data_IF_442430454700
#
_entry.id   IF_442430454700
#
_cell.length_a   1.000
_cell.length_b   1.000
_cell.length_c   1.000
_cell.angle_alpha   90.00
_cell.angle_beta   90.00
_cell.angle_gamma   90.00
#
_symmetry.space_group_name_H-M   'P 1'
#
loop_
_entity.id
_entity.type
_entity.pdbx_description
1 polymer ?
#
# COMPACT_ATOMS: atom_id res chain seq x y z
N UNK A 1 -15.16 -21.85 -68.60
CA UNK A 1 -14.23 -21.10 -67.54
C UNK A 1 -13.70 -19.77 -67.73
N UNK A 2 -13.98 -18.49 -67.55
CA UNK A 2 -13.26 -17.38 -67.55
C UNK A 2 -14.23 -16.25 -65.94
N UNK A 3 -13.59 -16.46 -65.14
CA UNK A 3 -14.29 -15.42 -63.97
C UNK A 3 -13.57 -14.56 -63.75
N UNK A 4 -14.86 -13.41 -64.13
CA UNK A 4 -14.08 -12.11 -64.34
C UNK A 4 -14.58 -11.82 -62.51
N UNK A 5 -13.57 -11.46 -61.37
CA UNK A 5 -13.28 -11.40 -60.64
C UNK A 5 -13.25 -9.78 -60.20
N UNK A 6 -14.45 -9.47 -59.84
CA UNK A 6 -14.78 -8.07 -59.81
C UNK A 6 -13.59 -7.93 -58.66
N UNK A 7 -12.66 -6.92 -58.14
CA UNK A 7 -12.24 -5.81 -57.38
C UNK A 7 -12.95 -5.07 -57.03
N UNK A 8 -13.82 -5.25 -55.77
CA UNK A 8 -14.12 -4.20 -55.22
C UNK A 8 -12.70 -2.98 -54.66
N UNK A 9 -12.20 -2.32 -55.04
CA UNK A 9 -11.29 -1.73 -54.54
C UNK A 9 -12.37 -0.63 -53.35
N UNK A 10 -12.34 -0.94 -51.83
CA UNK A 10 -12.50 0.12 -50.73
C UNK A 10 -12.03 1.03 -50.64
N UNK A 11 -12.24 1.95 -51.26
CA UNK A 11 -11.42 3.53 -50.64
C UNK A 11 -12.24 3.88 -49.21
N UNK A 12 -11.45 3.52 -48.23
CA UNK A 12 -12.15 4.49 -47.15
C UNK A 12 -11.01 6.08 -47.08
N UNK A 13 -12.04 6.64 -47.23
CA UNK A 13 -11.49 8.48 -46.50
C UNK A 13 -11.84 8.33 -45.68
N UNK A 14 -10.58 8.41 -44.89
CA UNK A 14 -10.42 8.57 -43.69
C UNK A 14 -10.55 10.11 -43.60
N UNK A 15 -11.93 10.60 -43.72
CA UNK A 15 -12.68 11.56 -43.28
C UNK A 15 -12.07 12.05 -41.49
N UNK A 16 -10.68 12.87 -41.71
CA UNK A 16 -11.07 13.15 -40.16
C UNK A 16 -11.73 14.66 -40.15
N UNK A 17 -13.08 14.39 -39.19
CA UNK A 17 -13.88 15.73 -39.32
C UNK A 17 -13.45 16.15 -37.98
N UNK A 18 -11.93 16.83 -38.67
CA UNK A 18 -11.50 18.14 -37.67
C UNK A 18 -13.37 18.98 -37.45
N UNK A 19 -13.40 18.92 -36.62
CA UNK A 19 -14.38 19.49 -35.94
C UNK A 19 -13.42 20.79 -35.00
N UNK A 20 -13.32 21.97 -36.18
CA UNK A 20 -13.33 22.98 -35.63
C UNK A 20 -14.43 23.45 -34.75
N UNK A 21 -13.73 23.46 -33.36
CA UNK A 21 -14.91 23.95 -32.10
C UNK A 21 -15.16 25.58 -32.03
N UNK A 22 -15.66 26.17 -33.13
CA UNK A 22 -16.09 27.28 -33.77
C UNK A 22 -17.33 28.60 -32.26
N UNK A 23 -17.14 27.41 -31.01
CA UNK A 23 -17.63 28.12 -29.70
C UNK A 23 -16.17 28.11 -28.87
N UNK A 24 -16.32 29.60 -28.75
CA UNK A 24 -15.66 29.98 -27.38
C UNK A 24 -16.57 30.40 -26.57
N UNK A 25 -17.14 29.25 -25.78
CA UNK A 25 -17.82 29.01 -25.09
C UNK A 25 -16.35 28.68 -23.67
N UNK A 26 -15.91 29.48 -23.08
CA UNK A 26 -15.14 29.31 -22.00
C UNK A 26 -15.24 28.07 -21.08
N UNK A 27 -15.16 27.18 -21.68
CA UNK A 27 -14.25 26.08 -20.75
C UNK A 27 -13.57 26.66 -20.08
N UNK A 28 -13.72 27.04 -18.46
CA UNK A 28 -12.42 27.13 -18.11
C UNK A 28 -11.69 25.92 -17.73
N UNK A 29 -10.94 26.01 -17.96
CA UNK A 29 -9.84 24.79 -18.02
C UNK A 29 -9.75 24.13 -16.85
N UNK A 30 -9.90 24.73 -15.61
CA UNK A 30 -10.02 24.18 -14.21
C UNK A 30 -11.40 22.99 -14.40
N UNK A 31 -12.37 23.25 -15.11
CA UNK A 31 -13.56 22.34 -15.48
C UNK A 31 -13.54 21.01 -15.93
N UNK A 32 -12.60 20.68 -16.61
CA UNK A 32 -11.89 19.83 -17.56
C UNK A 32 -11.21 18.79 -16.33
N UNK A 33 -10.32 19.48 -15.87
CA UNK A 33 -9.61 19.35 -14.69
C UNK A 33 -10.41 18.44 -13.50
N UNK A 34 -10.90 19.40 -12.79
CA UNK A 34 -12.28 18.86 -12.12
C UNK A 34 -12.90 18.05 -12.09
N UNK A 35 -13.63 17.75 -13.35
CA UNK A 35 -14.45 16.73 -13.60
C UNK A 35 -13.85 15.24 -14.10
N UNK A 36 -12.23 15.70 -14.55
CA UNK A 36 -11.63 13.88 -14.62
C UNK A 36 -11.01 13.49 -13.64
N UNK A 37 -10.88 14.55 -12.58
CA UNK A 37 -9.98 14.27 -11.60
C UNK A 37 -10.92 13.60 -10.86
N UNK A 38 -12.61 14.43 -10.27
CA UNK A 38 -13.69 13.17 -9.74
C UNK A 38 -14.25 12.46 -10.65
N UNK A 39 -14.31 12.15 -11.90
CA UNK A 39 -14.14 10.73 -12.21
C UNK A 39 -13.02 9.62 -12.22
N UNK A 40 -12.20 9.85 -11.99
CA UNK A 40 -11.13 8.93 -11.23
C UNK A 40 -11.16 9.25 -9.87
N UNK A 41 -11.49 9.55 -9.15
CA UNK A 41 -11.73 9.79 -7.90
C UNK A 41 -13.19 9.10 -7.36
N UNK A 42 -13.72 9.18 -7.99
CA UNK A 42 -15.73 8.63 -7.95
C UNK A 42 -15.28 7.11 -8.04
N UNK A 43 -14.66 6.80 -9.28
CA UNK A 43 -13.94 5.55 -9.91
C UNK A 43 -13.32 5.14 -8.99
N UNK A 44 -12.69 5.49 -7.89
CA UNK A 44 -11.63 5.10 -7.04
C UNK A 44 -12.26 4.56 -6.04
N UNK A 45 -13.24 5.79 -5.34
CA UNK A 45 -14.38 4.98 -4.19
C UNK A 45 -15.74 3.86 -4.89
N UNK A 46 -16.07 4.01 -6.33
CA UNK A 46 -16.78 3.24 -6.88
C UNK A 46 -16.46 1.40 -6.87
N UNK A 47 -15.06 1.45 -6.98
CA UNK A 47 -14.37 0.05 -7.19
C UNK A 47 -13.17 0.37 -6.12
N UNK A 48 -13.24 0.66 -5.07
CA UNK A 48 -12.07 0.33 -3.72
C UNK A 48 -11.78 -0.91 -3.29
N UNK A 49 -12.95 -1.19 -3.47
CA UNK A 49 -13.28 -3.00 -3.66
C UNK A 49 -12.90 -3.74 -4.25
N UNK A 50 -13.43 -3.55 -5.61
CA UNK A 50 -12.60 -4.26 -6.63
C UNK A 50 -10.71 -3.69 -7.34
N UNK A 51 -10.42 -3.05 -6.72
CA UNK A 51 -9.25 -2.84 -6.39
C UNK A 51 -8.02 -3.37 -5.56
N UNK A 52 -9.10 -4.03 -4.73
CA UNK A 52 -7.68 -4.33 -3.54
C UNK A 52 -7.02 -5.65 -3.91
N UNK A 53 -6.73 -6.22 -5.85
CA UNK A 53 -6.30 -6.93 -6.42
C UNK A 53 -4.96 -7.11 -6.01
N UNK A 54 -4.31 -5.66 -5.47
CA UNK A 54 -3.28 -5.67 -5.33
C UNK A 54 -2.43 -6.30 -3.35
N UNK A 55 -3.66 -6.33 -2.67
CA UNK A 55 -3.70 -6.81 -1.45
C UNK A 55 -3.05 -8.47 -1.06
N UNK A 56 -2.41 -8.54 -0.96
CA UNK A 56 -1.85 -10.26 -0.60
C UNK A 56 -2.59 -10.60 0.89
N UNK A 57 -3.21 -11.95 0.09
CA UNK A 57 -3.79 -12.60 1.13
C UNK A 57 -2.75 -12.70 2.47
N UNK A 58 -3.35 -12.28 3.75
CA UNK A 58 -2.44 -12.96 4.94
C UNK A 58 -2.40 -14.41 5.52
N UNK A 59 -1.79 -14.92 5.71
CA UNK A 59 -1.61 -16.44 6.46
C UNK A 59 -2.77 -16.25 7.14
N UNK A 60 -3.24 -17.71 7.20
CA UNK A 60 -4.41 -18.10 7.93
C UNK A 60 -4.47 -19.24 9.03
N UNK A 61 -4.45 -18.87 9.99
CA UNK A 61 -4.41 -20.32 11.30
C UNK A 61 -4.63 -21.34 10.73
N UNK A 62 -6.40 -20.76 10.08
CA UNK A 62 -6.91 -22.31 9.92
C UNK A 62 -6.41 -23.11 8.91
N UNK A 63 -6.25 -22.36 8.19
CA UNK A 63 -5.56 -23.52 6.63
C UNK A 63 -4.12 -23.51 6.63
N UNK A 64 -3.32 -23.23 7.53
CA UNK A 64 -1.84 -23.25 7.87
C UNK A 64 -1.65 -24.92 8.56
N UNK A 65 -0.97 -25.80 7.32
CA UNK A 65 -0.74 -27.02 7.95
C UNK A 65 0.71 -27.21 8.87
N UNK A 66 0.92 -27.65 9.67
CA UNK A 66 2.33 -27.89 10.10
C UNK A 66 3.24 -28.85 9.30
N UNK A 67 4.36 -29.23 9.09
CA UNK A 67 4.61 -30.39 8.33
C UNK A 67 5.09 -31.14 9.42
N UNK A 68 4.71 -32.51 9.04
CA UNK A 68 4.59 -33.82 9.84
C UNK A 68 5.95 -34.14 10.19
N UNK A 69 6.00 -34.59 11.18
CA UNK A 69 6.95 -35.54 11.97
C UNK A 69 8.55 -34.63 11.84
N UNK A 70 8.06 -33.02 11.88
CA UNK A 70 9.08 -31.89 11.92
C UNK A 70 8.90 -30.87 13.38
N UNK A 71 10.07 -30.17 13.57
CA UNK A 71 10.09 -29.14 14.43
C UNK A 71 10.18 -27.70 14.02
N UNK A 72 9.60 -26.66 14.13
CA UNK A 72 9.91 -25.41 13.62
C UNK A 72 10.97 -24.62 14.83
N UNK A 73 12.08 -24.70 13.89
CA UNK A 73 13.46 -24.00 14.55
C UNK A 73 13.21 -22.25 14.28
N UNK A 74 12.79 -21.80 13.27
CA UNK A 74 13.13 -20.78 13.15
C UNK A 74 11.85 -19.73 12.10
N UNK A 75 11.66 -18.59 12.06
CA UNK A 75 10.59 -18.38 11.08
C UNK A 75 11.54 -16.59 10.67
N UNK A 76 11.40 -16.55 9.21
CA UNK A 76 12.13 -15.33 8.36
C UNK A 76 11.27 -15.05 7.93
N UNK A 77 10.59 -13.47 8.26
CA UNK A 77 9.64 -12.55 7.68
C UNK A 77 10.33 -11.39 6.63
N UNK A 78 9.98 -11.27 5.44
CA UNK A 78 10.30 -10.49 4.80
C UNK A 78 8.86 -9.85 4.66
N UNK A 79 8.68 -8.26 4.40
CA UNK A 79 7.50 -8.02 4.49
C UNK A 79 7.90 -6.16 3.91
N UNK A 80 6.89 -5.72 2.58
CA UNK A 80 6.86 -4.66 2.29
C UNK A 80 6.34 -3.56 2.85
N UNK A 81 6.68 -2.56 3.20
CA UNK A 81 5.64 -1.74 4.58
C UNK A 81 4.20 -1.94 3.39
N UNK A 82 3.13 -0.94 4.32
CA UNK A 82 1.76 -1.16 4.20
C UNK A 82 1.32 0.44 2.85
N UNK A 83 0.24 0.60 2.77
CA UNK A 83 -0.07 1.58 1.85
C UNK A 83 0.46 3.09 2.01
N UNK A 84 0.86 3.47 1.17
CA UNK A 84 1.28 5.02 1.41
C UNK A 84 0.84 6.22 0.29
N UNK A 85 0.87 7.21 1.00
CA UNK A 85 0.64 8.10 0.20
C UNK A 85 1.42 8.48 -1.01
N UNK A 86 1.19 9.20 -1.86
CA UNK A 86 2.64 9.70 -3.24
C UNK A 86 3.54 10.20 -2.98
N UNK A 87 4.52 9.79 -3.27
CA UNK A 87 5.78 10.45 -3.26
C UNK A 87 6.04 11.67 -3.52
N UNK A 88 5.59 11.91 -4.94
CA UNK A 88 4.90 13.43 -5.10
C UNK A 88 3.74 13.90 -5.46
N UNK A 89 3.22 15.00 -4.65
CA UNK A 89 1.84 15.89 -4.79
C UNK A 89 2.01 16.91 -5.61
N UNK A 90 1.23 17.59 -6.32
CA UNK A 90 0.70 18.72 -6.76
C UNK A 90 0.71 19.48 -5.40
N UNK A 91 1.56 20.72 -5.53
CA UNK A 91 1.35 21.64 -4.51
C UNK A 91 0.15 22.37 -4.17
N UNK A 92 -1.26 22.02 -4.42
CA UNK A 92 -2.66 22.17 -3.94
C UNK A 92 -3.13 21.14 -3.83
N UNK A 93 -2.34 20.05 -3.78
CA UNK A 93 -3.34 18.30 -3.69
C UNK A 93 -3.46 18.40 -2.36
N UNK A 94 -2.31 18.37 -1.21
CA UNK A 94 -1.61 17.79 0.05
C UNK A 94 -3.05 17.75 0.59
N UNK A 95 -4.15 18.65 0.78
CA UNK A 95 -5.45 18.34 1.74
C UNK A 95 -6.13 17.48 1.68
N UNK A 96 -5.95 16.92 -0.21
CA UNK A 96 -6.87 15.56 -0.39
C UNK A 96 -6.38 14.39 0.25
N UNK A 97 -4.88 14.23 0.93
CA UNK A 97 -4.49 13.39 1.66
C UNK A 97 -4.37 13.57 2.74
N UNK A 98 -5.88 13.49 3.77
CA UNK A 98 -5.75 13.86 4.72
C UNK A 98 -6.16 12.44 5.97
N UNK A 99 -5.77 11.65 5.34
CA UNK A 99 -5.77 10.22 5.94
C UNK A 99 -4.32 9.62 6.57
N UNK A 100 -3.93 10.26 7.01
CA UNK A 100 -2.28 9.68 7.64
C UNK A 100 -2.47 9.99 9.27
N UNK A 101 -3.10 9.97 9.79
CA UNK A 101 -3.44 10.18 11.41
C UNK A 101 -3.33 8.93 11.85
N UNK A 102 -1.98 8.09 12.41
CA UNK A 102 -1.57 7.38 12.78
C UNK A 102 -1.51 7.23 13.96
N UNK A 103 -1.96 8.64 14.84
CA UNK A 103 -2.28 8.23 16.64
C UNK A 103 -3.40 7.30 16.60
N UNK A 104 -4.56 7.07 15.94
CA UNK A 104 -5.10 6.04 16.46
C UNK A 104 -5.17 4.82 17.01
N UNK A 105 -4.21 4.57 16.39
CA UNK A 105 -3.42 3.00 16.89
C UNK A 105 -2.61 3.16 17.87
N UNK A 106 -1.77 4.12 18.45
CA UNK A 106 -1.31 4.32 19.72
C UNK A 106 -1.72 3.59 21.10
N UNK A 107 -2.85 3.30 21.16
CA UNK A 107 -3.69 2.13 22.27
C UNK A 107 -3.04 0.94 22.35
N UNK A 108 -2.88 0.85 20.96
CA UNK A 108 -2.62 -0.45 20.41
C UNK A 108 -1.18 -0.95 20.53
N UNK A 109 -0.34 -0.39 20.43
CA UNK A 109 0.95 -0.35 19.85
C UNK A 109 2.07 -0.61 21.30
N UNK A 110 3.32 -1.23 21.13
CA UNK A 110 4.06 -1.12 22.41
C UNK A 110 5.30 0.10 21.75
N UNK A 111 5.72 0.72 22.95
CA UNK A 111 6.81 1.38 22.44
C UNK A 111 7.97 0.64 22.14
N UNK A 112 8.60 1.42 21.57
CA UNK A 112 9.71 0.48 20.53
C UNK A 112 11.15 1.64 20.06
N UNK A 113 11.63 1.25 20.50
CA UNK A 113 13.36 2.10 20.30
C UNK A 113 14.03 1.55 19.01
N UNK A 114 14.45 2.72 18.20
CA UNK A 114 14.70 1.44 17.04
C UNK A 114 16.88 2.71 17.10
N UNK A 115 17.53 1.82 16.43
CA UNK A 115 18.62 2.57 15.93
C UNK A 115 19.07 2.53 14.74
N UNK A 116 19.99 3.31 14.14
CA UNK A 116 20.44 3.21 12.90
C UNK A 116 21.98 2.77 12.90
N UNK A 117 21.64 1.44 12.04
CA UNK A 117 23.22 0.74 12.09
C UNK A 117 24.01 0.81 10.73
N UNK A 118 24.98 1.29 10.64
CA UNK A 118 25.88 0.90 9.55
C UNK A 118 26.35 0.00 9.49
N UNK A 119 26.74 -0.91 10.30
CA UNK A 119 27.79 -1.98 10.52
C UNK A 119 27.18 -3.09 11.47
N UNK A 120 27.52 -4.02 11.17
CA UNK A 120 26.99 -5.15 12.28
C UNK A 120 27.81 -5.45 13.94
N UNK A 121 28.64 -4.25 13.76
CA UNK A 121 29.44 -3.96 14.80
C UNK A 121 28.81 -3.00 16.22
N UNK A 122 27.74 -2.48 15.35
CA UNK A 122 27.12 -1.09 16.00
C UNK A 122 26.25 -1.16 17.51
N UNK A 123 26.48 -0.53 18.55
CA UNK A 123 25.92 -0.62 19.62
C UNK A 123 24.26 -0.08 19.22
N UNK A 124 23.28 -1.55 19.33
CA UNK A 124 22.24 -1.68 19.17
C UNK A 124 21.48 -1.18 20.32
N UNK A 125 21.77 -1.17 21.70
CA UNK A 125 21.39 -0.57 22.94
C UNK A 125 20.67 0.71 22.97
N UNK A 126 21.73 1.91 22.12
CA UNK A 126 21.12 3.09 22.38
C UNK A 126 20.10 3.52 20.88
N UNK A 127 19.04 3.40 21.27
CA UNK A 127 18.02 3.53 20.30
C UNK A 127 16.86 4.62 20.55
N UNK A 128 16.50 5.37 19.89
CA UNK A 128 15.67 6.32 20.19
C UNK A 128 14.17 5.85 19.65
N UNK A 129 13.22 6.37 21.08
CA UNK A 129 11.95 6.37 20.72
C UNK A 129 11.34 6.37 19.61
N UNK A 130 10.59 5.16 18.46
CA UNK A 130 9.66 5.88 18.13
C UNK A 130 8.62 6.62 18.13
N UNK A 131 8.54 7.53 17.35
CA UNK A 131 7.25 8.24 17.65
C UNK A 131 5.94 8.11 16.22
N UNK A 132 4.88 7.39 16.76
CA UNK A 132 3.69 7.83 15.51
C UNK A 132 3.34 8.91 15.41
N UNK A 133 3.68 9.43 14.01
CA UNK A 133 2.78 10.79 13.36
C UNK A 133 1.44 10.43 13.59
N UNK A 134 1.16 12.09 14.32
CA UNK A 134 -0.39 12.36 14.87
C UNK A 134 -1.01 13.54 13.59
N UNK A 135 -0.11 13.76 12.31
CA UNK A 135 -0.83 14.58 11.45
C UNK A 135 -1.68 14.08 10.68
N UNK A 136 -3.01 14.69 10.34
CA UNK A 136 -3.78 14.37 9.57
C UNK A 136 -3.67 14.12 8.12
N UNK A 137 -3.10 15.41 7.41
CA UNK A 137 -2.45 15.23 6.21
C UNK A 137 -1.18 14.58 6.17
N UNK A 138 -0.73 13.84 5.03
CA UNK A 138 -0.47 12.50 4.24
C UNK A 138 0.98 13.80 4.14
N UNK A 139 2.20 12.82 4.47
CA UNK A 139 3.80 13.52 4.39
C UNK A 139 4.02 12.98 2.78
N UNK A 140 4.45 13.38 1.63
CA UNK A 140 4.52 12.52 0.39
C UNK A 140 5.89 11.18 0.64
N UNK A 141 4.93 10.74 0.81
CA UNK A 141 5.58 9.59 0.96
C UNK A 141 5.30 7.87 2.18
N UNK A 142 4.51 9.02 2.75
CA UNK A 142 4.05 8.51 4.57
C UNK A 142 3.17 7.63 4.41
N UNK A 143 3.62 6.70 5.31
CA UNK A 143 2.45 5.94 5.84
C UNK A 143 1.23 5.87 6.27
N UNK A 144 -0.28 5.35 5.16
CA UNK A 144 -1.23 6.09 5.18
C UNK A 144 -1.76 4.73 6.56
N UNK A 145 -3.33 5.35 7.08
CA UNK A 145 -4.23 4.62 8.33
C UNK A 145 -4.25 3.04 7.46
N UNK A 146 -4.55 3.07 6.34
CA UNK A 146 -4.73 2.22 5.68
C UNK A 146 -3.51 0.93 5.54
N UNK A 147 -2.45 1.57 5.47
CA UNK A 147 -1.24 1.22 5.26
C UNK A 147 -0.58 0.00 6.97
N UNK A 148 -0.99 1.28 7.72
CA UNK A 148 -0.87 1.24 9.25
C UNK A 148 -1.44 -0.22 9.57
N UNK A 149 -2.94 -0.43 9.11
CA UNK A 149 -3.75 -1.51 9.70
C UNK A 149 -3.54 -2.66 8.73
N UNK A 150 -3.46 -2.62 7.87
CA UNK A 150 -2.88 -3.65 7.30
C UNK A 150 -1.21 -4.17 7.79
N UNK A 151 -0.35 -3.77 8.20
CA UNK A 151 0.59 -4.11 8.96
C UNK A 151 0.04 -4.62 10.50
N UNK A 152 -1.04 -4.35 11.06
CA UNK A 152 -1.39 -4.40 12.44
C UNK A 152 -2.00 -5.58 12.09
N UNK A 153 -2.50 -6.37 10.91
CA UNK A 153 -3.46 -7.04 10.65
C UNK A 153 -2.76 -8.48 10.23
N UNK A 154 -1.43 -8.19 9.34
CA UNK A 154 -0.63 -9.26 8.95
C UNK A 154 -0.03 -9.30 10.28
N UNK A 155 0.36 -8.46 11.41
CA UNK A 155 0.85 -8.54 12.40
C UNK A 155 0.22 -10.01 13.75
N UNK A 156 -1.32 -9.65 13.58
CA UNK A 156 -2.48 -10.12 14.30
C UNK A 156 -2.31 -11.96 13.32
N UNK A 157 -2.36 -11.73 12.24
CA UNK A 157 -2.22 -13.20 11.40
C UNK A 157 -0.77 -13.96 11.79
N UNK A 158 0.25 -13.52 11.94
CA UNK A 158 1.67 -14.27 12.04
C UNK A 158 1.58 -14.64 13.72
N UNK A 159 0.34 -13.71 14.80
CA UNK A 159 0.47 -14.30 16.08
C UNK A 159 -0.21 -15.53 15.94
N UNK A 160 -1.51 -15.43 15.18
CA UNK A 160 -2.28 -16.74 15.42
C UNK A 160 -1.70 -18.08 14.71
N UNK A 161 -1.14 -17.67 14.25
CA UNK A 161 -0.13 -19.01 13.61
C UNK A 161 1.26 -19.15 14.81
N UNK A 162 2.01 -18.06 15.18
CA UNK A 162 3.50 -18.80 15.29
C UNK A 162 3.32 -18.30 16.77
N UNK A 163 2.34 -18.01 17.71
CA UNK A 163 1.82 -18.03 19.17
C UNK A 163 0.64 -18.92 19.55
N UNK A 164 -0.09 -18.57 18.62
CA UNK A 164 -1.68 -19.18 19.08
C UNK A 164 -1.63 -20.48 18.85
N UNK A 165 -1.25 -20.94 17.39
CA UNK A 165 -1.28 -22.45 17.16
C UNK A 165 -0.67 -23.37 17.50
N UNK A 166 0.80 -22.68 17.39
CA UNK A 166 2.43 -23.42 16.92
C UNK A 166 2.77 -23.16 18.37
N UNK A 167 2.52 -22.40 19.66
CA UNK A 167 3.18 -22.28 20.55
C UNK A 167 4.18 -21.73 20.64
N UNK A 168 5.26 -21.08 19.49
CA UNK A 168 6.58 -21.42 18.64
C UNK A 168 6.98 -19.81 19.38
N UNK A 169 6.33 -18.86 19.38
CA UNK A 169 7.17 -17.58 20.42
C UNK A 169 6.10 -17.60 21.85
N UNK A 170 6.37 -16.70 22.74
CA UNK A 170 5.64 -16.36 23.95
C UNK A 170 4.32 -15.58 23.48
N UNK A 171 3.09 -15.30 24.47
CA UNK A 171 2.19 -14.52 24.10
C UNK A 171 2.67 -13.22 24.12
N UNK A 172 3.94 -13.45 25.28
CA UNK A 172 4.60 -11.51 25.53
C UNK A 172 5.80 -11.56 25.26
N UNK A 173 6.19 -10.35 24.67
CA UNK A 173 7.79 -10.41 24.36
C UNK A 173 8.56 -10.07 26.11
N UNK A 174 9.24 -10.58 26.50
CA UNK A 174 10.16 -10.80 27.37
C UNK A 174 11.03 -10.14 27.51
N UNK A 175 12.17 -10.17 26.36
CA UNK A 175 13.16 -9.44 26.05
C UNK A 175 13.60 -9.54 24.20
N UNK A 176 14.39 -9.09 23.91
CA UNK A 176 14.69 -8.71 22.39
C UNK A 176 15.42 -9.74 22.23
N UNK A 177 15.74 -11.21 22.33
CA UNK A 177 15.90 -12.30 22.38
C UNK A 177 15.03 -12.80 21.49
N UNK A 178 13.95 -13.04 21.66
CA UNK A 178 12.97 -13.37 21.01
C UNK A 178 12.49 -13.21 19.43
N UNK A 179 12.89 -11.88 19.19
CA UNK A 179 12.19 -10.94 17.86
C UNK A 179 13.24 -10.40 17.68
N UNK A 180 14.13 -10.31 16.41
CA UNK A 180 14.96 -9.61 15.58
C UNK A 180 14.38 -8.98 14.90
N UNK A 181 14.30 -7.49 14.76
CA UNK A 181 14.11 -6.84 13.74
C UNK A 181 14.76 -5.96 13.26
N UNK A 182 14.50 -5.61 11.57
CA UNK A 182 15.90 -4.75 11.11
C UNK A 182 14.28 -4.25 9.65
N UNK A 183 14.51 -2.86 9.57
CA UNK A 183 14.36 -2.19 8.43
C UNK A 183 14.84 -1.17 7.88
N UNK A 184 14.42 -0.60 6.53
CA UNK A 184 15.65 0.28 5.64
C UNK A 184 14.90 1.20 6.15
N UNK A 185 15.83 2.71 5.72
CA UNK A 185 15.55 3.81 6.47
C UNK A 185 14.75 4.51 5.23
N UNK A 186 13.73 3.99 4.71
CA UNK A 186 13.19 4.29 3.82
C UNK A 186 12.01 5.63 4.09
N UNK A 187 12.15 6.67 3.86
CA UNK A 187 11.10 7.79 4.45
C UNK A 187 10.26 7.75 2.65
#
# INVERSE_FOLDING_TARGET
MKSNKILKIFFVLNSTTSLSINSRNQYSRRSSFTDSYNGVYNSLEENSEIYNSCQAKFIDADTYNPLENSELISVQMIMRHGDRAPTFFNENDGQIYNFCNLSKYNPLLRPISTNMVNSTVDNIAEGTLVVIPSNNTCSPGGLTEKGALASLDLGKSTRSIYVDKLGFLSPTLKNSDQIKVRVSSSG
#
